data_IF_944639229516
#
_entry.id   IF_944639229516
#
_cell.length_a   1.000
_cell.length_b   1.000
_cell.length_c   1.000
_cell.angle_alpha   90.00
_cell.angle_beta   90.00
_cell.angle_gamma   90.00
#
_symmetry.space_group_name_H-M   'P 1'
#
loop_
_entity.id
_entity.type
_entity.pdbx_description
1 polymer ?
#
# COMPACT_ATOMS: atom_id res chain seq x y z
N UNK A 1 27.10 -12.04 -2.20
CA UNK A 1 26.48 -12.39 -0.43
C UNK A 1 26.12 -11.22 -0.74
N UNK A 2 24.64 -11.13 -1.38
CA UNK A 2 23.84 -11.98 -1.32
C UNK A 2 22.35 -11.67 0.25
N UNK A 3 21.53 -11.00 -0.41
CA UNK A 3 19.99 -11.01 0.77
C UNK A 3 19.56 -10.01 1.06
N UNK A 4 19.75 -8.34 0.62
CA UNK A 4 19.47 -7.53 1.20
C UNK A 4 18.12 -6.39 0.34
N UNK A 5 17.90 -6.95 -1.13
CA UNK A 5 16.90 -6.26 -1.79
C UNK A 5 15.46 -7.07 -1.85
N UNK A 6 15.29 -8.09 -0.91
CA UNK A 6 14.18 -9.19 -0.82
C UNK A 6 13.49 -8.87 0.22
N UNK A 7 13.26 -8.38 0.78
CA UNK A 7 11.76 -8.29 2.24
C UNK A 7 11.09 -6.71 2.29
N UNK A 8 10.94 -5.86 1.43
CA UNK A 8 9.55 -5.12 1.46
C UNK A 8 8.36 -5.98 1.67
N UNK A 9 8.17 -6.06 2.77
CA UNK A 9 6.65 -6.61 2.98
C UNK A 9 5.76 -5.77 2.47
N UNK A 10 5.43 -5.77 1.33
CA UNK A 10 4.39 -4.96 0.96
C UNK A 10 2.88 -5.00 1.39
N UNK A 11 2.37 -3.97 1.89
CA UNK A 11 1.41 -3.75 2.66
C UNK A 11 -0.05 -3.95 1.73
N UNK A 12 -0.72 -4.29 2.09
CA UNK A 12 -2.06 -3.92 0.70
C UNK A 12 -2.84 -2.70 1.60
N UNK A 13 -2.61 -1.73 0.54
CA UNK A 13 -3.68 -0.01 0.89
C UNK A 13 -5.13 -0.56 0.93
N UNK A 14 -5.59 0.43 2.10
CA UNK A 14 -7.08 0.04 3.18
C UNK A 14 -7.75 0.74 1.15
N UNK A 15 -9.03 -0.42 1.37
CA UNK A 15 -9.49 -0.89 0.24
C UNK A 15 -10.61 0.91 0.04
N UNK A 16 -10.63 1.71 0.63
CA UNK A 16 -11.16 3.24 0.79
C UNK A 16 -10.14 3.67 -0.16
N UNK A 17 -9.14 3.41 0.38
CA UNK A 17 -7.79 4.60 -0.76
C UNK A 17 -7.97 3.93 -1.98
N UNK A 18 -8.46 2.74 -2.04
CA UNK A 18 -7.54 1.99 -3.53
C UNK A 18 -8.89 2.57 -4.49
N UNK A 19 -10.31 2.17 -3.60
CA UNK A 19 -11.71 2.89 -4.40
C UNK A 19 -11.59 4.42 -4.46
N UNK A 20 -11.00 5.41 -3.88
CA UNK A 20 -10.69 6.63 -4.22
C UNK A 20 -9.77 7.26 -5.17
N UNK A 21 -8.48 6.18 -5.02
CA UNK A 21 -7.83 6.26 -6.13
C UNK A 21 -7.89 6.17 -7.61
N UNK A 22 -9.15 4.90 -7.81
CA UNK A 22 -9.41 4.52 -8.76
C UNK A 22 -11.22 5.40 -9.19
N UNK A 23 -12.02 6.06 -8.31
CA UNK A 23 -12.47 7.02 -8.49
C UNK A 23 -12.24 8.43 -9.63
N UNK A 24 -10.63 8.76 -8.82
CA UNK A 24 -10.25 9.98 -9.58
C UNK A 24 -9.48 9.50 -10.73
N UNK A 25 -9.32 8.00 -11.00
CA UNK A 25 -8.45 8.02 -12.38
C UNK A 25 -9.44 8.03 -13.15
N UNK A 26 -10.98 7.20 -13.04
CA UNK A 26 -11.69 7.09 -13.86
C UNK A 26 -12.46 8.71 -14.03
N UNK A 27 -12.85 9.37 -13.36
CA UNK A 27 -12.95 10.87 -13.32
C UNK A 27 -12.89 11.45 -14.21
N UNK A 28 -11.01 11.36 -14.10
CA UNK A 28 -10.15 12.34 -14.99
C UNK A 28 -10.29 11.57 -16.81
N UNK A 29 -10.59 10.57 -16.52
CA UNK A 29 -11.02 9.63 -18.50
C UNK A 29 -12.31 10.60 -18.37
N UNK A 30 -12.93 11.13 -17.61
CA UNK A 30 -14.61 11.05 -18.30
C UNK A 30 -15.34 9.89 -17.80
N UNK A 31 -15.01 9.01 -16.88
CA UNK A 31 -16.10 7.98 -16.89
C UNK A 31 -16.75 7.63 -15.80
N UNK A 32 -17.69 8.88 -15.27
CA UNK A 32 -18.01 9.10 -14.31
C UNK A 32 -19.43 7.91 -14.05
N UNK A 33 -19.73 7.17 -15.33
CA UNK A 33 -20.73 5.85 -14.43
C UNK A 33 -19.93 4.97 -14.35
N UNK A 34 -20.70 3.69 -13.84
CA UNK A 34 -20.87 2.75 -13.83
C UNK A 34 -20.66 1.57 -14.76
N UNK A 35 -21.34 2.19 -15.68
CA UNK A 35 -21.68 1.45 -17.46
C UNK A 35 -20.77 2.01 -17.77
N UNK A 36 -20.16 3.43 -17.94
CA UNK A 36 -19.11 3.37 -18.54
C UNK A 36 -17.85 2.65 -18.61
N UNK A 37 -17.21 2.71 -17.04
CA UNK A 37 -16.25 2.41 -16.66
C UNK A 37 -16.25 0.62 -16.75
N UNK A 38 -17.73 -0.16 -16.60
CA UNK A 38 -17.58 -1.66 -17.46
C UNK A 38 -17.62 -1.56 -18.54
N UNK A 39 -18.19 -0.84 -19.56
CA UNK A 39 -17.58 -0.61 -21.04
C UNK A 39 -16.30 -0.35 -20.99
N UNK A 40 -15.43 0.13 -20.18
CA UNK A 40 -14.21 0.68 -20.89
C UNK A 40 -13.38 -0.68 -20.44
N UNK A 41 -13.58 -1.22 -19.35
CA UNK A 41 -12.93 -2.47 -18.40
C UNK A 41 -13.08 -3.70 -19.42
N UNK A 42 -14.14 -3.51 -19.58
CA UNK A 42 -14.82 -5.30 -19.94
C UNK A 42 -14.97 -6.49 -18.72
N UNK A 43 -15.37 -5.37 -17.37
CA UNK A 43 -15.95 -6.04 -16.45
C UNK A 43 -17.65 -5.80 -16.13
N UNK A 44 -18.14 -6.67 -15.73
CA UNK A 44 -20.10 -6.64 -15.73
C UNK A 44 -19.99 -5.61 -14.38
N UNK A 45 -21.00 -4.73 -15.20
CA UNK A 45 -21.39 -3.37 -14.64
C UNK A 45 -22.02 -4.01 -12.85
N UNK A 46 -22.48 -4.94 -12.69
CA UNK A 46 -23.28 -4.95 -11.23
C UNK A 46 -21.60 -5.28 -10.47
N UNK A 47 -20.95 -5.65 -11.19
CA UNK A 47 -19.41 -5.77 -10.47
C UNK A 47 -18.66 -4.81 -10.17
N UNK A 48 -18.65 -4.09 -10.91
CA UNK A 48 -18.01 -2.47 -10.73
C UNK A 48 -18.93 -1.88 -10.04
N UNK A 49 -20.37 -1.56 -10.03
CA UNK A 49 -21.14 -0.82 -8.89
C UNK A 49 -20.83 -1.89 -7.26
N UNK A 50 -20.51 -2.84 -7.48
CA UNK A 50 -20.18 -3.29 -5.98
C UNK A 50 -19.13 -3.11 -5.34
N UNK A 51 -18.26 -3.62 -6.42
CA UNK A 51 -16.78 -2.78 -5.59
C UNK A 51 -15.97 -1.32 -5.86
N UNK A 52 -16.75 -0.66 -6.23
CA UNK A 52 -16.33 0.96 -6.87
C UNK A 52 -17.53 1.42 -5.12
N UNK A 53 -18.84 1.38 -5.38
CA UNK A 53 -19.76 2.12 -4.65
C UNK A 53 -20.23 1.05 -3.37
N UNK A 54 -19.67 -0.37 -3.34
CA UNK A 54 -20.40 -0.90 -2.03
C UNK A 54 -19.35 -1.12 -1.41
N UNK A 55 -19.49 -1.81 -0.21
CA UNK A 55 -18.73 -1.77 0.98
C UNK A 55 -17.32 -3.31 1.01
N UNK A 56 -16.40 -3.15 0.16
CA UNK A 56 -15.83 -4.49 0.20
C UNK A 56 -14.96 -4.46 1.45
N UNK A 57 -15.30 -5.55 2.38
CA UNK A 57 -14.39 -6.26 3.08
C UNK A 57 -12.74 -6.31 2.57
N UNK A 58 -12.38 -6.45 1.61
CA UNK A 58 -10.97 -7.06 1.02
C UNK A 58 -11.08 -6.88 -0.31
N UNK A 59 -9.66 -6.95 -0.87
CA UNK A 59 -9.79 -6.00 -2.36
C UNK A 59 -9.60 -7.78 -3.03
N UNK A 60 -10.52 -7.34 -3.72
CA UNK A 60 -11.53 -8.59 -4.66
C UNK A 60 -10.44 -8.58 -5.82
N UNK A 61 -10.70 -10.08 -6.40
CA UNK A 61 -10.16 -10.30 -8.04
C UNK A 61 -10.84 -9.14 -8.67
N UNK A 62 -12.14 -8.22 -8.74
CA UNK A 62 -12.39 -7.53 -9.53
C UNK A 62 -11.77 -5.92 -9.45
N UNK A 63 -11.34 -5.66 -7.97
CA UNK A 63 -10.38 -5.00 -7.66
C UNK A 63 -9.09 -4.51 -8.34
N UNK A 64 -8.39 -5.65 -7.73
CA UNK A 64 -6.73 -5.97 -8.54
C UNK A 64 -7.72 -5.48 -10.35
N UNK A 65 -8.77 -6.10 -10.88
CA UNK A 65 -8.71 -5.59 -12.45
C UNK A 65 -8.59 -4.87 -12.80
N UNK A 66 -9.70 -3.86 -11.96
CA UNK A 66 -10.18 -2.52 -11.67
C UNK A 66 -8.55 -1.62 -11.59
N UNK A 67 -7.79 -1.88 -10.85
CA UNK A 67 -6.40 -1.17 -10.84
C UNK A 67 -5.57 -1.74 -11.63
N UNK A 68 -5.23 -2.65 -12.63
CA UNK A 68 -4.52 -3.17 -13.48
C UNK A 68 -4.94 -2.20 -14.77
N UNK A 69 -6.28 -2.13 -14.59
CA UNK A 69 -6.76 -1.01 -15.71
C UNK A 69 -6.10 0.18 -15.74
N UNK A 70 -6.61 0.58 -14.71
CA UNK A 70 -6.06 2.14 -13.96
C UNK A 70 -4.52 2.52 -13.62
N UNK A 71 -4.10 1.22 -14.19
CA UNK A 71 -2.26 1.26 -13.82
C UNK A 71 -1.81 1.95 -12.23
N UNK A 72 -3.19 1.23 -11.23
CA UNK A 72 -3.08 1.44 -10.02
C UNK A 72 -2.30 0.42 -9.01
N UNK A 73 -1.47 0.80 -8.20
CA UNK A 73 -0.62 -0.48 -7.58
C UNK A 73 -1.96 -0.48 -6.17
N UNK A 74 -2.34 -1.96 -5.57
CA UNK A 74 -2.82 -2.08 -4.71
C UNK A 74 -2.01 -2.76 -3.52
N UNK A 75 -0.98 -2.31 -3.47
CA UNK A 75 0.24 -2.17 -2.24
C UNK A 75 0.53 -0.52 -1.75
N UNK A 76 0.50 -0.64 -0.33
CA UNK A 76 0.69 0.54 0.08
C UNK A 76 2.31 1.10 -0.50
N UNK A 77 2.76 2.20 -1.19
CA UNK A 77 4.19 2.95 -1.02
C UNK A 77 4.50 2.67 0.43
N UNK A 78 5.54 2.20 0.54
CA UNK A 78 6.58 2.58 1.90
C UNK A 78 6.34 3.55 2.56
N UNK A 79 6.03 4.37 3.84
CA UNK A 79 6.16 5.65 4.20
C UNK A 79 7.50 5.59 4.89
N UNK A 80 8.57 6.20 3.90
CA UNK A 80 10.20 6.40 4.26
C UNK A 80 9.98 6.09 5.82
N UNK A 81 10.91 5.48 6.59
CA UNK A 81 10.92 5.47 8.18
C UNK A 81 11.80 6.53 8.62
N UNK A 82 12.02 7.46 7.72
CA UNK A 82 12.83 9.10 8.15
C UNK A 82 12.05 9.98 8.14
N UNK A 83 10.68 9.54 7.61
CA UNK A 83 9.79 10.68 7.51
C UNK A 83 8.70 10.61 8.98
N UNK A 84 9.29 9.58 9.57
CA UNK A 84 8.44 9.44 10.77
C UNK A 84 8.96 10.15 12.31
N UNK A 85 8.74 11.43 12.27
CA UNK A 85 9.40 12.67 13.57
C UNK A 85 9.80 11.56 14.77
N UNK A 86 9.02 10.97 15.31
CA UNK A 86 8.51 9.95 16.70
C UNK A 86 9.74 9.28 16.93
N UNK A 87 9.69 8.06 15.65
CA UNK A 87 10.99 7.44 15.21
C UNK A 87 12.18 7.56 14.69
N UNK A 88 12.71 8.92 14.50
CA UNK A 88 13.84 8.98 14.23
C UNK A 88 14.23 10.09 15.33
N UNK A 89 13.45 10.95 16.18
CA UNK A 89 13.46 11.29 18.03
C UNK A 89 14.07 10.54 18.75
N UNK A 90 13.08 9.03 18.85
CA UNK A 90 13.56 7.99 19.45
C UNK A 90 14.73 7.30 19.42
N UNK A 91 15.36 6.83 18.07
CA UNK A 91 16.73 6.75 17.62
C UNK A 91 17.51 7.56 17.82
N UNK A 92 17.63 8.95 17.21
CA UNK A 92 18.08 9.79 18.16
C UNK A 92 19.12 9.79 19.85
N UNK A 93 17.60 10.18 20.17
CA UNK A 93 17.93 9.65 21.66
C UNK A 93 18.43 8.65 22.46
N UNK A 94 18.64 7.41 21.97
CA UNK A 94 19.38 6.55 22.59
C UNK A 94 20.65 6.23 22.00
N UNK A 95 20.70 7.17 20.45
CA UNK A 95 21.51 6.27 19.95
C UNK A 95 23.15 7.31 20.32
N UNK A 96 24.55 6.52 20.76
CA UNK A 96 25.34 7.31 21.12
C UNK A 96 26.47 7.85 20.34
N UNK A 97 25.82 7.91 18.74
CA UNK A 97 26.93 8.13 17.86
C UNK A 97 28.01 7.08 17.18
N UNK A 98 28.34 6.16 18.14
CA UNK A 98 28.96 4.96 17.52
C UNK A 98 28.50 3.90 16.42
N UNK A 99 29.14 3.35 15.82
CA UNK A 99 28.44 2.29 14.54
C UNK A 99 28.71 1.11 15.71
N UNK A 100 28.97 0.33 16.77
CA UNK A 100 28.57 -0.56 17.23
C UNK A 100 27.07 -0.17 17.85
N UNK A 101 26.93 0.55 18.74
CA UNK A 101 25.71 0.68 19.15
C UNK A 101 24.29 0.96 17.92
N UNK A 102 24.74 1.53 16.83
CA UNK A 102 23.69 1.35 15.58
C UNK A 102 23.56 0.18 15.26
N UNK A 103 24.58 -0.86 14.94
CA UNK A 103 24.01 -2.37 14.67
C UNK A 103 23.56 -3.03 15.75
N UNK A 104 23.34 -2.74 17.23
CA UNK A 104 23.04 -2.99 18.03
C UNK A 104 21.26 -2.97 18.24
N UNK A 105 21.12 -1.77 18.20
CA UNK A 105 19.66 -1.22 17.76
C UNK A 105 19.06 -1.61 16.64
N UNK A 106 19.90 -1.44 15.44
CA UNK A 106 19.83 -2.47 14.26
C UNK A 106 18.59 -4.32 14.72
N UNK A 107 19.89 -4.79 15.17
CA UNK A 107 19.84 -6.20 15.26
C UNK A 107 18.51 -5.87 16.45
N UNK A 108 18.42 -4.71 17.60
CA UNK A 108 16.99 -5.09 17.83
C UNK A 108 15.64 -4.73 17.46
N UNK A 109 15.69 -4.03 16.35
CA UNK A 109 14.39 -3.85 15.64
C UNK A 109 14.34 -5.04 14.76
N UNK A 110 15.32 -5.83 14.27
CA UNK A 110 14.95 -6.68 13.49
C UNK A 110 14.48 -7.88 14.13
N UNK A 111 14.84 -7.99 15.63
CA UNK A 111 14.29 -9.38 16.06
C UNK A 111 12.59 -8.77 16.85
N UNK A 112 12.51 -7.77 17.17
CA UNK A 112 11.19 -7.36 17.02
C UNK A 112 10.05 -7.79 15.80
N UNK A 113 10.85 -7.28 14.47
CA UNK A 113 10.17 -7.65 13.32
C UNK A 113 9.67 -9.35 13.08
N UNK A 114 10.86 -10.27 13.64
CA UNK A 114 10.59 -11.31 13.55
C UNK A 114 9.93 -12.74 14.44
N UNK A 115 9.58 -11.39 15.81
CA UNK A 115 8.84 -11.45 16.83
C UNK A 115 7.29 -11.45 16.58
N UNK A 116 6.85 -10.69 15.77
CA UNK A 116 5.76 -9.73 15.14
C UNK A 116 5.21 -10.65 13.73
N UNK A 117 5.69 -11.41 13.28
CA UNK A 117 5.58 -12.38 11.98
C UNK A 117 4.65 -13.76 12.64
#
# INVERSE_FOLDING_TARGET
>A
MQICYYFLMNRIKDIRQIQAELRQHFDRRGLASTSAIARATGINQSQVFRNLNGHPRRVSSTIKRLCSYAEISIFSEQADPRSSSILMDALGSIWDGSEQHAKLLAQLLFAHQKASL
#
